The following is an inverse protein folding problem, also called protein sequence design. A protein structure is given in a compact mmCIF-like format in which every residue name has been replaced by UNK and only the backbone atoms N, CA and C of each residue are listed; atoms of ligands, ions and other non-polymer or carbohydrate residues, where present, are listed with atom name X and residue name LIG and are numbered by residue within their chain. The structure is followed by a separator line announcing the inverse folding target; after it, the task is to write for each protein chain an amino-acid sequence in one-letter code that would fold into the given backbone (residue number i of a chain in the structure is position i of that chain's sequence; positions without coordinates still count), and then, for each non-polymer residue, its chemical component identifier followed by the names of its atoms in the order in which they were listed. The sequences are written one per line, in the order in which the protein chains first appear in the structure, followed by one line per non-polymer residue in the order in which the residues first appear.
data_IF_714575274831
#
_entry.id   IF_714575274831
#
_cell.length_a   1.000
_cell.length_b   1.000
_cell.length_c   1.000
_cell.angle_alpha   90.00
_cell.angle_beta   90.00
_cell.angle_gamma   90.00
#
_symmetry.space_group_name_H-M   'P 1'
#
loop_
_entity.id
_entity.type
_entity.pdbx_description
1 polymer ?
#
# COMPACT_ATOMS: atom_id res chain seq x y z
N UNK A 1 32.85 -0.89 46.35
CA UNK A 1 33.20 -0.51 45.82
C UNK A 1 32.00 0.11 44.78
N UNK A 2 31.43 1.54 44.93
CA UNK A 2 30.41 2.13 44.54
C UNK A 2 30.79 2.63 42.95
N UNK A 3 30.10 2.21 42.21
CA UNK A 3 29.82 2.24 40.40
C UNK A 3 29.54 3.92 40.60
N UNK A 4 30.47 4.07 39.86
CA UNK A 4 29.74 6.06 39.37
C UNK A 4 28.87 5.91 38.74
N UNK A 5 27.57 6.78 38.72
CA UNK A 5 27.06 6.58 37.86
C UNK A 5 27.53 7.59 36.54
N UNK A 6 27.70 7.35 35.39
CA UNK A 6 27.89 7.93 33.88
C UNK A 6 26.74 9.08 33.75
N UNK A 7 27.19 10.58 33.57
CA UNK A 7 27.03 11.58 33.66
C UNK A 7 25.80 11.16 32.23
N UNK A 8 24.83 11.27 31.69
CA UNK A 8 24.18 11.67 30.46
C UNK A 8 25.12 12.80 29.75
N UNK A 9 25.69 12.00 28.33
CA UNK A 9 26.08 13.06 27.56
C UNK A 9 25.00 13.87 26.66
N UNK A 10 25.35 15.53 26.86
CA UNK A 10 24.72 16.43 26.30
C UNK A 10 24.55 15.84 24.82
N UNK A 11 23.30 15.76 24.72
CA UNK A 11 23.13 15.91 23.29
C UNK A 11 23.11 16.80 22.40
N UNK A 12 24.06 17.07 21.75
CA UNK A 12 24.10 18.24 20.24
C UNK A 12 23.12 19.01 20.12
N UNK A 13 22.32 19.26 20.53
CA UNK A 13 21.24 19.83 19.66
C UNK A 13 20.99 20.01 18.87
N UNK A 14 20.65 19.47 17.57
CA UNK A 14 20.41 20.10 15.78
C UNK A 14 19.98 21.12 15.91
N UNK A 15 20.10 22.15 15.21
CA UNK A 15 19.52 23.33 15.16
C UNK A 15 18.31 22.97 14.45
N UNK A 16 17.70 22.18 13.84
CA UNK A 16 16.37 21.55 13.22
C UNK A 16 15.58 21.00 13.95
N UNK A 17 15.73 20.82 15.32
CA UNK A 17 15.20 19.82 16.31
C UNK A 17 14.48 20.64 17.17
N UNK A 18 12.90 20.61 16.84
CA UNK A 18 12.01 21.47 17.67
C UNK A 18 11.69 20.72 18.80
N UNK A 19 12.07 21.20 20.31
CA UNK A 19 11.78 20.20 21.26
C UNK A 19 10.29 20.12 21.60
N UNK A 20 9.80 21.03 21.31
CA UNK A 20 7.68 21.01 21.71
C UNK A 20 7.67 19.67 20.77
N UNK A 21 7.67 19.39 19.65
CA UNK A 21 7.30 18.29 18.86
C UNK A 21 7.71 16.76 19.70
N UNK A 22 8.68 16.72 20.48
CA UNK A 22 9.74 15.55 21.06
C UNK A 22 8.49 15.45 22.55
N UNK A 23 8.41 16.64 22.77
CA UNK A 23 7.02 16.57 24.27
C UNK A 23 5.82 16.43 23.43
N UNK A 24 5.11 16.45 22.48
CA UNK A 24 4.06 16.51 22.05
C UNK A 24 3.85 14.80 22.04
N UNK A 25 5.13 13.83 21.49
CA UNK A 25 4.99 12.90 20.78
C UNK A 25 5.55 11.92 22.52
N UNK A 26 6.21 12.15 23.68
CA UNK A 26 6.44 11.54 24.51
C UNK A 26 5.25 11.54 25.08
N UNK A 27 4.37 12.39 25.34
CA UNK A 27 3.05 12.41 25.75
C UNK A 27 2.29 11.04 24.85
N UNK A 28 2.00 11.32 23.45
CA UNK A 28 1.53 10.69 22.87
C UNK A 28 1.91 8.62 23.04
N UNK A 29 3.07 8.63 23.09
CA UNK A 29 3.80 7.32 23.45
C UNK A 29 3.37 6.66 25.09
N UNK A 30 3.29 7.66 26.00
CA UNK A 30 2.91 7.02 27.11
C UNK A 30 1.63 6.67 26.77
N UNK A 31 0.95 7.24 26.49
CA UNK A 31 -1.00 6.76 26.17
C UNK A 31 -0.56 5.31 25.54
N UNK A 32 0.36 5.05 24.46
CA UNK A 32 0.48 3.62 23.80
C UNK A 32 0.94 3.07 24.88
N UNK A 33 1.77 3.39 25.20
CA UNK A 33 2.52 2.29 26.18
C UNK A 33 1.57 1.66 27.67
N UNK A 34 1.15 2.59 28.59
CA UNK A 34 0.38 2.40 29.61
C UNK A 34 -1.26 2.49 29.10
N UNK A 35 -2.04 2.79 28.37
CA UNK A 35 -2.68 2.36 27.41
C UNK A 35 -3.38 1.36 26.80
N UNK A 36 -2.45 0.61 26.79
CA UNK A 36 -2.87 -0.78 26.34
C UNK A 36 -3.17 -1.69 27.79
N UNK A 37 -2.92 -0.99 28.86
CA UNK A 37 -3.05 -1.88 30.11
C UNK A 37 -4.25 -1.30 31.08
N UNK A 38 -4.60 0.39 30.95
CA UNK A 38 -5.56 1.20 31.23
C UNK A 38 -6.57 1.56 30.35
N UNK A 39 -8.00 1.75 30.66
CA UNK A 39 -8.65 2.50 29.26
C UNK A 39 -8.49 4.10 29.49
N UNK A 40 -7.87 4.68 30.80
CA UNK A 40 -7.69 6.39 31.10
C UNK A 40 -6.21 6.16 31.44
N UNK A 41 -5.68 7.50 31.29
CA UNK A 41 -4.35 7.84 32.01
C UNK A 41 -4.73 9.26 32.53
N UNK A 42 -4.77 9.55 34.32
CA UNK A 42 -4.59 10.32 34.96
C UNK A 42 -3.62 11.50 34.67
N UNK A 43 -4.03 12.79 34.69
CA UNK A 43 -3.09 13.91 34.42
C UNK A 43 -2.03 13.75 35.85
N UNK A 44 -2.10 13.30 36.34
CA UNK A 44 -1.41 12.96 37.62
C UNK A 44 -0.26 12.17 37.24
N UNK A 45 -0.42 11.15 36.80
CA UNK A 45 0.75 9.44 36.12
C UNK A 45 1.57 10.34 35.44
N UNK A 46 0.88 11.13 34.11
CA UNK A 46 1.68 11.83 32.77
C UNK A 46 2.35 12.59 33.62
N UNK A 47 2.21 13.59 34.79
CA UNK A 47 3.22 14.46 35.31
C UNK A 47 4.21 13.54 35.88
N UNK A 48 3.57 12.82 36.44
CA UNK A 48 4.80 11.81 37.51
C UNK A 48 6.30 10.92 36.74
N UNK A 49 5.55 10.43 35.39
CA UNK A 49 6.22 10.17 34.51
C UNK A 49 6.91 10.49 33.41
N UNK A 50 6.56 12.12 33.11
CA UNK A 50 7.37 12.83 31.95
C UNK A 50 8.11 13.75 32.60
N UNK A 51 9.48 13.77 32.01
CA UNK A 51 10.36 15.05 32.41
C UNK A 51 10.43 16.29 31.77
N UNK A 52 9.35 16.48 32.07
CA UNK A 52 8.63 17.88 31.85
C UNK A 52 7.90 18.52 33.12
N UNK A 53 7.95 20.19 32.97
CA UNK A 53 6.99 20.84 34.05
C UNK A 53 5.97 20.55 33.98
N UNK A 54 5.34 20.33 35.37
CA UNK A 54 3.28 20.03 34.90
C UNK A 54 2.54 20.91 33.55
N UNK A 55 3.25 21.71 34.04
CA UNK A 55 2.40 23.18 33.19
C UNK A 55 2.81 23.06 31.72
N UNK A 56 3.69 22.43 31.08
CA UNK A 56 4.22 21.90 29.91
C UNK A 56 3.27 20.96 29.56
N UNK A 57 3.30 19.32 30.53
CA UNK A 57 1.67 18.16 29.95
C UNK A 57 0.83 19.35 30.30
N UNK A 58 0.73 20.33 30.95
CA UNK A 58 -0.93 20.42 31.12
C UNK A 58 -1.25 21.58 29.89
N UNK A 59 -0.20 22.12 29.20
CA UNK A 59 -0.51 22.50 27.73
C UNK A 59 -0.44 21.46 26.42
N UNK A 60 0.35 20.81 26.67
CA UNK A 60 -0.17 19.75 25.57
C UNK A 60 -1.08 18.77 25.73
N UNK A 61 -1.63 18.34 26.65
CA UNK A 61 -2.80 17.85 26.64
C UNK A 61 -4.33 18.29 26.34
N UNK A 62 -3.75 19.94 26.61
CA UNK A 62 -4.64 20.74 26.34
C UNK A 62 -5.17 20.74 24.89
N UNK A 63 -3.57 20.94 24.20
CA UNK A 63 -3.48 21.42 23.05
C UNK A 63 -4.03 20.04 21.79
N UNK A 64 -3.96 18.93 22.61
CA UNK A 64 -3.88 17.21 21.67
C UNK A 64 -5.87 17.10 22.39
N UNK A 65 -5.99 17.56 23.21
CA UNK A 65 -7.45 17.88 23.15
C UNK A 65 -8.64 18.75 22.60
N UNK A 66 -7.66 20.01 22.22
CA UNK A 66 -8.93 20.93 21.10
C UNK A 66 -8.40 20.13 19.88
N UNK A 67 -7.55 19.60 19.85
CA UNK A 67 -7.04 19.11 17.90
C UNK A 67 -7.53 18.04 17.97
N UNK A 68 -7.99 17.11 19.09
CA UNK A 68 -8.90 15.76 18.77
C UNK A 68 -8.63 14.31 18.85
N UNK A 69 -6.71 14.76 19.41
CA UNK A 69 -6.06 13.18 19.73
C UNK A 69 -6.19 12.60 20.96
N UNK A 70 -6.40 13.51 22.26
CA UNK A 70 -6.68 13.33 23.02
C UNK A 70 -8.02 13.59 23.58
N UNK A 71 -8.66 12.50 24.34
CA UNK A 71 -10.45 13.15 25.02
C UNK A 71 -10.12 12.72 26.66
N UNK A 72 -10.88 13.63 27.07
CA UNK A 72 -11.01 13.30 29.21
C UNK A 72 -11.88 12.03 29.29
N UNK A 73 -11.91 11.29 29.32
CA UNK A 73 -12.80 9.91 30.32
C UNK A 73 -13.83 10.69 31.24
N UNK A 74 -13.19 11.45 31.89
CA UNK A 74 -14.01 11.87 33.36
C UNK A 74 -13.97 13.09 33.82
N UNK A 75 -14.25 13.69 34.30
CA UNK A 75 -14.59 14.95 35.79
C UNK A 75 -13.05 15.17 36.29
N UNK A 76 -12.62 13.73 36.90
CA UNK A 76 -11.47 13.92 37.73
C UNK A 76 -9.97 13.97 36.50
N UNK A 77 -9.73 14.55 35.86
CA UNK A 77 -9.00 14.44 34.21
C UNK A 77 -8.33 13.24 34.36
N UNK A 78 -8.66 12.10 33.86
CA UNK A 78 -8.16 11.47 33.09
C UNK A 78 -8.24 11.32 31.29
N UNK A 79 -7.35 11.17 30.67
CA UNK A 79 -7.66 10.83 29.69
C UNK A 79 -7.48 9.86 28.59
N UNK A 80 -8.36 9.40 27.57
CA UNK A 80 -7.55 8.79 26.35
C UNK A 80 -7.04 9.57 24.84
N UNK A 81 -6.77 7.99 24.44
CA UNK A 81 -6.82 8.97 22.81
C UNK A 81 -7.87 8.83 22.10
N UNK A 82 -7.71 10.63 21.53
CA UNK A 82 -8.88 10.56 20.91
C UNK A 82 -9.09 10.16 19.14
N UNK A 83 -10.16 9.91 18.68
CA UNK A 83 -10.31 9.58 17.40
C UNK A 83 -9.52 10.08 16.55
N UNK A 84 -9.62 11.12 16.48
CA UNK A 84 -8.55 11.50 15.51
C UNK A 84 -6.79 10.98 15.65
N UNK A 85 -6.52 10.29 16.68
CA UNK A 85 -5.50 9.42 16.72
C UNK A 85 -5.86 8.32 16.17
N UNK A 86 -6.82 7.45 16.09
CA UNK A 86 -7.38 6.57 15.63
C UNK A 86 -6.97 6.44 13.78
N UNK A 87 -7.71 7.77 13.51
CA UNK A 87 -7.81 8.05 12.09
C UNK A 87 -6.09 7.89 11.40
N UNK A 88 -5.48 8.46 12.20
CA UNK A 88 -4.26 8.65 11.89
C UNK A 88 -3.39 7.17 11.42
N UNK A 89 -3.44 6.10 12.27
CA UNK A 89 -3.67 4.87 12.43
C UNK A 89 -3.73 4.18 11.11
N UNK A 90 -5.14 4.47 11.04
CA UNK A 90 -6.22 3.47 10.18
C UNK A 90 -5.23 2.99 8.82
N UNK A 91 -4.44 4.08 8.05
CA UNK A 91 -3.67 3.53 6.95
C UNK A 91 -2.38 2.93 7.18
N UNK A 92 -2.05 2.89 8.06
CA UNK A 92 -1.16 1.94 8.60
C UNK A 92 -1.47 0.58 9.12
N UNK A 93 -2.40 0.23 9.52
CA UNK A 93 -3.60 -0.71 10.14
C UNK A 93 -4.03 -1.73 8.47
N UNK A 94 -4.54 -1.11 7.26
CA UNK A 94 -5.04 -1.11 6.51
C UNK A 94 -3.92 -2.07 5.31
N UNK A 95 -3.09 -1.28 5.42
CA UNK A 95 -1.62 -1.63 4.88
C UNK A 95 -0.93 -2.88 5.22
N UNK A 96 -0.73 -3.12 6.89
CA UNK A 96 -0.27 -4.62 7.52
C UNK A 96 -1.26 -5.53 6.53
N UNK A 97 -2.63 -5.37 7.16
CA UNK A 97 -3.33 -6.03 6.59
C UNK A 97 -3.38 -6.60 5.42
N UNK A 98 -3.36 -5.63 4.54
CA UNK A 98 -3.17 -5.98 2.94
C UNK A 98 -1.94 -6.74 3.12
N UNK A 99 -0.91 -6.48 3.25
CA UNK A 99 0.51 -6.88 3.21
C UNK A 99 -0.01 -8.73 3.51
N UNK A 100 -0.41 -8.65 5.22
CA UNK A 100 -0.57 -9.81 5.47
C UNK A 100 -1.35 -10.58 4.72
N UNK A 101 -2.47 -10.68 4.49
CA UNK A 101 -3.64 -11.23 3.74
C UNK A 101 -2.98 -11.85 2.51
N UNK A 102 -2.49 -10.45 1.80
CA UNK A 102 -1.94 -10.60 0.21
C UNK A 102 -0.78 -12.05 0.74
N UNK A 103 -0.10 -12.19 1.18
CA UNK A 103 1.55 -13.03 1.06
C UNK A 103 0.92 -14.15 1.39
N UNK A 104 -0.23 -14.45 2.22
CA UNK A 104 -0.43 -16.46 2.00
C UNK A 104 -0.76 -16.66 0.40
N UNK A 105 -1.62 -15.74 -0.49
CA UNK A 105 -2.04 -16.01 -1.93
C UNK A 105 -0.64 -15.95 -2.59
N UNK A 106 0.08 -14.86 -2.39
CA UNK A 106 1.41 -14.91 -2.98
C UNK A 106 2.21 -15.87 -3.17
N UNK A 107 2.06 -16.91 -1.43
CA UNK A 107 2.92 -18.05 -1.86
C UNK A 107 2.11 -19.26 -2.46
N UNK A 108 0.68 -19.38 -2.59
CA UNK A 108 0.27 -19.99 -3.23
C UNK A 108 0.71 -19.78 -5.00
N UNK A 109 0.49 -18.49 -5.31
CA UNK A 109 0.96 -18.31 -7.08
C UNK A 109 2.63 -18.62 -7.25
N UNK A 110 3.29 -18.57 -5.98
CA UNK A 110 4.83 -18.76 -6.09
C UNK A 110 5.11 -20.53 -6.57
N UNK A 111 4.20 -21.49 -5.43
CA UNK A 111 4.39 -22.30 -5.38
C UNK A 111 4.12 -23.08 -6.98
N UNK A 112 2.86 -22.63 -7.66
CA UNK A 112 1.70 -23.13 -8.53
C UNK A 112 3.05 -22.69 -9.97
N UNK A 113 3.96 -21.04 -10.23
CA UNK A 113 4.19 -20.84 -11.15
C UNK A 113 5.51 -20.81 -11.34
N UNK A 114 6.64 -20.63 -9.71
CA UNK A 114 8.01 -20.86 -10.04
C UNK A 114 8.60 -19.34 -9.89
N UNK A 115 7.91 -18.35 -10.51
CA UNK A 115 7.85 -16.57 -10.71
C UNK A 115 7.89 -16.02 -9.58
N UNK A 116 8.37 -14.46 -9.57
CA UNK A 116 8.41 -13.82 -8.40
C UNK A 116 7.11 -13.14 -8.84
N UNK A 117 6.35 -13.13 -7.70
CA UNK A 117 5.32 -12.54 -7.18
C UNK A 117 5.37 -11.56 -6.32
N UNK A 118 5.10 -9.97 -6.96
CA UNK A 118 4.93 -9.17 -6.61
C UNK A 118 3.30 -8.30 -5.60
N UNK A 119 3.32 -7.66 -4.58
CA UNK A 119 2.29 -7.19 -4.24
C UNK A 119 2.80 -5.09 -4.12
N UNK A 120 2.07 -4.28 -5.10
CA UNK A 120 2.56 -3.52 -5.48
C UNK A 120 1.22 -2.27 -4.95
N UNK A 121 1.60 -1.11 -4.25
CA UNK A 121 0.49 0.05 -4.60
C UNK A 121 1.12 1.47 -5.23
N UNK A 122 0.07 2.34 -5.78
CA UNK A 122 0.32 3.77 -6.05
C UNK A 122 0.60 4.28 -4.77
N UNK A 123 1.61 4.93 -4.82
CA UNK A 123 2.13 5.64 -4.51
C UNK A 123 3.25 7.14 -4.74
N UNK A 124 3.14 8.35 -4.56
CA UNK A 124 3.63 9.43 -5.08
C UNK A 124 3.49 8.93 -6.46
N UNK A 125 2.41 8.40 -7.39
CA UNK A 125 2.31 8.69 -9.10
C UNK A 125 3.42 7.21 -9.48
N UNK A 126 4.08 6.57 -8.65
CA UNK A 126 5.04 5.18 -8.94
C UNK A 126 4.01 4.13 -8.30
N UNK A 127 4.66 2.46 -9.08
CA UNK A 127 4.33 1.40 -8.14
C UNK A 127 5.67 1.46 -6.73
N UNK A 128 4.74 1.41 -5.76
CA UNK A 128 5.95 1.20 -5.30
C UNK A 128 5.82 -0.39 -4.56
N UNK A 129 6.49 -1.60 -4.79
CA UNK A 129 6.33 -2.74 -4.04
C UNK A 129 6.26 -2.75 -2.43
N UNK A 130 4.99 -3.24 -2.04
CA UNK A 130 5.28 -3.55 -0.54
C UNK A 130 5.50 -4.99 0.30
N UNK A 131 5.05 -5.74 -0.81
CA UNK A 131 5.46 -7.56 -0.83
C UNK A 131 6.35 -8.53 -1.75
N UNK A 132 7.15 -8.96 -1.54
CA UNK A 132 7.91 -9.84 -2.98
C UNK A 132 7.85 -11.15 -2.25
N UNK A 133 7.32 -12.34 -3.00
CA UNK A 133 7.92 -13.35 -2.61
C UNK A 133 8.68 -13.86 -3.87
N UNK A 134 9.69 -14.21 -3.76
CA UNK A 134 10.49 -14.20 -5.06
C UNK A 134 11.00 -15.80 -5.23
N UNK A 135 10.98 -15.96 -6.69
CA UNK A 135 11.07 -17.42 -7.48
C UNK A 135 12.13 -17.73 -7.49
N UNK A 136 12.45 -18.96 -6.66
CA UNK A 136 13.37 -19.96 -5.88
C UNK A 136 14.63 -19.78 -7.57
N UNK A 137 14.14 -19.74 -8.12
CA UNK A 137 15.31 -19.85 -9.58
C UNK A 137 16.28 -18.91 -9.80
N UNK A 138 17.62 -19.44 -10.12
CA UNK A 138 18.93 -18.60 -10.23
C UNK A 138 18.72 -17.65 -10.75
N UNK A 139 17.84 -17.52 -12.48
CA UNK A 139 17.38 -16.81 -13.19
C UNK A 139 16.19 -16.14 -13.22
N UNK A 140 15.81 -15.27 -12.16
CA UNK A 140 14.50 -14.59 -12.01
C UNK A 140 14.56 -13.09 -11.81
N UNK A 141 13.50 -12.75 -11.81
CA UNK A 141 13.03 -11.07 -12.05
C UNK A 141 13.08 -10.41 -10.35
N UNK A 142 14.83 -10.21 -9.82
CA UNK A 142 14.85 -9.43 -8.60
C UNK A 142 13.94 -8.29 -8.41
N UNK A 143 12.92 -8.38 -7.47
CA UNK A 143 12.42 -6.84 -7.00
C UNK A 143 12.48 -7.02 -5.36
N UNK A 144 12.51 -6.02 -4.39
CA UNK A 144 12.45 -6.16 -3.04
C UNK A 144 11.12 -5.21 -2.50
N UNK A 145 10.68 -5.53 -1.32
CA UNK A 145 9.99 -4.34 -1.20
C UNK A 145 10.47 -2.68 -0.73
N UNK A 146 10.21 -1.99 -1.04
CA UNK A 146 10.37 -0.56 -1.34
C UNK A 146 10.72 -0.25 -2.74
N UNK A 147 10.98 -0.54 -3.76
CA UNK A 147 11.50 -0.42 -4.95
C UNK A 147 10.02 0.23 -5.48
N UNK A 148 10.59 1.07 -6.70
CA UNK A 148 9.77 2.01 -7.20
C UNK A 148 10.17 1.66 -8.80
N UNK A 149 8.56 1.36 -9.24
CA UNK A 149 8.24 1.51 -10.56
C UNK A 149 7.66 2.41 -11.15
N UNK A 150 7.73 2.87 -12.87
CA UNK A 150 6.91 3.71 -13.64
C UNK A 150 5.02 3.43 -13.65
N UNK A 151 4.14 3.81 -13.31
CA UNK A 151 3.10 3.02 -13.35
C UNK A 151 2.48 3.17 -14.55
N UNK A 152 2.83 3.83 -15.97
CA UNK A 152 3.03 3.19 -17.33
C UNK A 152 3.22 2.12 -18.12
N UNK A 153 4.49 1.43 -17.74
CA UNK A 153 4.96 0.69 -18.24
C UNK A 153 4.94 -1.15 -17.37
N UNK A 154 4.66 -0.63 -16.04
CA UNK A 154 4.81 -2.37 -15.75
C UNK A 154 2.94 -2.76 -15.15
N UNK A 155 3.08 -3.82 -15.44
CA UNK A 155 1.59 -4.55 -14.98
C UNK A 155 0.76 -3.82 -13.79
N UNK A 156 1.37 -3.55 -12.46
CA UNK A 156 1.32 -3.21 -11.56
C UNK A 156 0.60 -1.97 -11.49
N UNK A 157 1.47 -1.32 -12.13
CA UNK A 157 1.00 0.08 -12.62
C UNK A 157 -0.20 0.27 -13.19
N UNK A 158 -0.25 -0.28 -14.35
CA UNK A 158 -1.56 -0.57 -15.20
C UNK A 158 -2.79 -0.91 -15.10
N UNK A 159 -2.53 -1.90 -14.61
CA UNK A 159 -3.89 -2.51 -13.51
C UNK A 159 -4.44 -1.49 -12.16
N UNK A 160 -3.09 -0.90 -11.73
CA UNK A 160 -4.05 -0.17 -10.60
C UNK A 160 -4.93 1.59 -11.09
N UNK A 161 -3.93 1.99 -12.27
CA UNK A 161 -4.22 3.48 -13.14
C UNK A 161 -6.13 2.50 -13.69
N UNK A 162 -6.20 1.67 -14.39
CA UNK A 162 -7.08 1.62 -14.85
C UNK A 162 -8.44 1.35 -13.96
N UNK A 163 -8.57 1.31 -12.77
CA UNK A 163 -9.28 1.33 -11.57
C UNK A 163 -9.56 2.52 -10.87
N UNK A 164 -8.68 3.84 -11.04
CA UNK A 164 -8.34 4.77 -10.34
C UNK A 164 -9.59 5.76 -11.05
N UNK A 165 -10.50 6.09 -10.07
CA UNK A 165 -10.98 7.33 -10.71
C UNK A 165 -10.81 8.47 -11.29
N UNK A 166 -11.33 8.60 -12.54
CA UNK A 166 -11.09 9.69 -13.82
C UNK A 166 -10.09 10.87 -13.45
N UNK A 167 -10.37 11.54 -12.72
CA UNK A 167 -9.55 12.44 -11.71
C UNK A 167 -8.38 12.34 -11.51
N UNK A 168 -7.98 11.43 -10.58
CA UNK A 168 -6.99 10.50 -9.36
C UNK A 168 -6.11 9.79 -11.07
N UNK A 169 -6.82 9.47 -12.08
CA UNK A 169 -5.60 8.92 -12.93
C UNK A 169 -5.01 9.91 -13.63
N UNK A 170 -5.51 11.26 -14.05
CA UNK A 170 -5.32 12.43 -15.00
C UNK A 170 -4.25 12.92 -14.02
N UNK A 171 -4.84 13.24 -12.96
CA UNK A 171 -3.56 13.87 -11.83
C UNK A 171 -2.05 13.33 -11.78
N UNK A 172 -2.30 11.44 -11.88
CA UNK A 172 -1.09 10.84 -11.86
C UNK A 172 -0.48 11.17 -13.25
N UNK A 173 -1.54 10.93 -14.61
CA UNK A 173 -0.68 11.23 -15.30
C UNK A 173 -0.03 12.89 -16.49
N UNK A 174 -0.21 13.25 -15.81
CA UNK A 174 -0.30 14.66 -15.79
C UNK A 174 1.19 15.41 -14.85
N UNK A 175 0.98 14.72 -13.75
CA UNK A 175 2.44 14.60 -12.97
C UNK A 175 4.01 14.25 -13.24
N UNK A 176 3.98 12.51 -13.94
CA UNK A 176 4.65 11.85 -13.87
C UNK A 176 4.54 11.81 -15.45
N UNK A 177 5.59 11.88 -16.42
CA UNK A 177 5.94 12.05 -17.97
C UNK A 177 5.82 10.34 -18.12
N UNK A 178 5.36 9.58 -18.86
CA UNK A 178 5.34 8.21 -19.85
C UNK A 178 6.86 8.31 -20.48
N UNK A 179 8.13 7.94 -19.37
CA UNK A 179 9.07 8.00 -20.08
C UNK A 179 9.18 6.04 -20.94
N UNK A 180 9.89 6.60 -21.79
CA UNK A 180 10.18 5.43 -22.74
C UNK A 180 11.31 4.49 -21.29
N UNK A 181 11.06 3.14 -21.67
CA UNK A 181 11.93 2.33 -21.21
C UNK A 181 12.36 1.21 -21.57
N UNK A 182 12.16 0.72 -22.79
CA UNK A 182 12.03 0.27 -23.70
C UNK A 182 11.11 0.61 -24.79
N UNK A 183 12.01 -0.15 -26.22
CA UNK A 183 10.93 0.39 -27.61
C UNK A 183 9.68 0.08 -27.33
N UNK A 184 8.67 -0.79 -26.50
CA UNK A 184 7.80 -1.03 -26.39
C UNK A 184 6.92 -0.23 -25.42
N UNK A 185 7.55 0.49 -24.44
CA UNK A 185 6.83 1.34 -23.42
C UNK A 185 5.86 2.19 -24.20
N UNK A 186 4.40 2.40 -24.21
CA UNK A 186 3.47 3.03 -24.33
C UNK A 186 3.83 4.46 -23.94
N UNK A 187 4.39 5.39 -24.42
CA UNK A 187 4.62 6.78 -24.29
C UNK A 187 3.63 7.69 -24.82
N UNK A 188 2.71 7.73 -25.36
CA UNK A 188 1.87 8.32 -25.94
C UNK A 188 0.46 8.45 -24.88
N UNK A 189 -0.26 9.64 -24.16
CA UNK A 189 -1.27 9.13 -23.30
C UNK A 189 -2.30 8.47 -23.73
N UNK A 190 -2.91 8.60 -25.51
CA UNK A 190 -4.24 8.45 -26.10
C UNK A 190 -3.51 6.76 -25.88
N UNK A 191 -2.70 6.43 -26.38
CA UNK A 191 -2.74 5.08 -26.63
C UNK A 191 -2.90 4.30 -25.10
N UNK A 192 -2.21 5.00 -24.00
CA UNK A 192 -2.01 4.11 -22.74
C UNK A 192 -3.65 4.02 -22.35
N UNK A 193 -4.41 5.50 -22.15
CA UNK A 193 -5.62 5.33 -22.14
C UNK A 193 -6.89 4.36 -22.65
N UNK A 194 -6.56 4.36 -23.87
CA UNK A 194 -7.26 3.32 -25.00
C UNK A 194 -6.66 1.47 -24.35
N UNK A 195 -5.31 1.88 -24.20
CA UNK A 195 -5.09 0.72 -23.02
C UNK A 195 -5.64 -0.39 -21.43
N UNK A 196 -5.72 1.31 -20.61
CA UNK A 196 -6.53 1.40 -19.42
C UNK A 196 -7.83 0.62 -19.81
N UNK A 197 -8.57 1.02 -21.09
CA UNK A 197 -9.57 0.35 -21.23
C UNK A 197 -10.07 -1.07 -21.05
N UNK A 198 -9.30 -1.89 -21.95
CA UNK A 198 -9.23 -2.84 -22.44
C UNK A 198 -8.27 -3.54 -20.84
N UNK A 199 -8.10 -3.25 -20.29
CA UNK A 199 -7.73 -3.72 -18.36
C UNK A 199 -8.76 -3.49 -18.16
N UNK A 200 -9.74 -2.49 -17.72
CA UNK A 200 -10.96 -3.17 -17.05
C UNK A 200 -11.84 -3.87 -17.65
N UNK A 201 -11.66 -3.94 -18.86
CA UNK A 201 -12.77 -5.34 -19.62
C UNK A 201 -12.05 -6.78 -19.34
N UNK A 202 -10.53 -6.59 -19.40
CA UNK A 202 -10.13 -8.13 -19.31
C UNK A 202 -10.01 -8.22 -17.50
N UNK A 203 -9.85 -7.16 -16.89
CA UNK A 203 -9.59 -7.29 -15.98
C UNK A 203 -8.30 -7.59 -15.01
N UNK A 204 -7.05 -7.65 -16.08
CA UNK A 204 -5.86 -8.00 -15.75
C UNK A 204 -4.55 -6.92 -16.60
N UNK A 205 -4.20 -6.89 -16.78
CA UNK A 205 -3.11 -6.24 -16.51
C UNK A 205 -1.59 -6.63 -16.98
N UNK A 206 -1.03 -6.51 -18.39
CA UNK A 206 0.22 -7.97 -19.26
C UNK A 206 1.10 -5.93 -19.31
N UNK A 207 2.99 -6.45 -18.94
CA UNK A 207 3.36 -5.75 -19.10
C UNK A 207 4.55 -6.90 -20.34
N UNK A 208 4.49 -6.56 -21.76
CA UNK A 208 5.37 -7.00 -21.99
C UNK A 208 6.64 -7.12 -22.56
N UNK A 209 7.08 -6.72 -22.14
CA UNK A 209 8.56 -6.18 -21.92
C UNK A 209 8.63 -4.48 -22.20
N UNK A 210 7.52 -3.68 -21.59
CA UNK A 210 7.49 -2.57 -21.70
C UNK A 210 8.20 -1.70 -20.96
N UNK A 211 8.68 -2.21 -19.57
CA UNK A 211 9.51 -1.65 -18.29
C UNK A 211 10.91 -2.44 -18.32
N UNK A 212 11.06 -3.44 -19.09
CA UNK A 212 12.41 -3.98 -19.17
C UNK A 212 12.56 -5.33 -19.93
N UNK A 213 12.85 -5.36 -20.88
CA UNK A 213 13.43 -5.98 -22.29
C UNK A 213 13.21 -7.70 -21.94
N UNK A 214 12.86 -8.09 -22.17
CA UNK A 214 12.65 -9.94 -21.76
C UNK A 214 12.25 -10.35 -20.62
N UNK A 215 11.54 -9.10 -20.24
CA UNK A 215 10.69 -9.41 -19.02
C UNK A 215 9.25 -9.40 -19.34
N UNK A 216 8.48 -10.50 -18.51
CA UNK A 216 7.05 -10.48 -18.73
C UNK A 216 6.30 -10.22 -17.38
N UNK A 217 5.22 -9.42 -17.63
CA UNK A 217 4.59 -9.18 -16.05
C UNK A 217 3.08 -9.67 -15.98
N UNK A 218 2.29 -9.97 -15.38
CA UNK A 218 0.83 -9.96 -15.39
C UNK A 218 0.15 -10.03 -14.45
N UNK A 219 -0.68 -8.81 -14.10
CA UNK A 219 -1.28 -7.91 -12.21
C UNK A 219 -2.92 -8.23 -12.61
N UNK A 220 -3.28 -8.17 -11.28
CA UNK A 220 -4.63 -8.55 -10.64
C UNK A 220 -5.22 -7.43 -10.24
N UNK A 221 -6.02 -6.75 -10.35
CA UNK A 221 -6.22 -5.33 -8.96
C UNK A 221 -6.96 -6.03 -7.69
N UNK A 222 -6.43 -5.57 -6.77
CA UNK A 222 -6.94 -5.64 -5.40
C UNK A 222 -8.04 -5.07 -4.83
N UNK A 223 -8.95 -4.55 -4.40
CA UNK A 223 -10.35 -3.58 -3.89
C UNK A 223 -10.25 -3.95 -2.64
N UNK A 224 -10.42 -2.91 -2.06
CA UNK A 224 -11.22 -3.00 -0.68
C UNK A 224 -12.75 -2.49 -0.62
N UNK A 225 -13.39 -2.77 0.10
CA UNK A 225 -14.73 -3.01 0.84
C UNK A 225 -15.46 -1.78 0.23
N UNK A 226 -14.49 -0.82 -0.08
CA UNK A 226 -15.72 0.28 -0.99
C UNK A 226 -15.85 -0.11 -2.97
N UNK A 227 -15.03 -1.17 -3.26
CA UNK A 227 -14.58 -1.38 -4.38
C UNK A 227 -13.33 -0.48 -5.46
N UNK A 228 -12.70 0.45 -4.84
CA UNK A 228 -11.83 1.20 -4.90
C UNK A 228 -10.27 0.33 -5.07
N UNK A 229 -9.89 0.28 -6.01
CA UNK A 229 -8.53 -0.32 -6.72
C UNK A 229 -7.36 0.37 -5.12
N UNK A 230 -6.58 -0.76 -4.68
CA UNK A 230 -5.70 -0.20 -3.42
C UNK A 230 -4.80 -0.91 -4.03
N UNK A 231 -4.42 -1.34 -4.63
CA UNK A 231 -3.49 -2.66 -4.83
C UNK A 231 -3.50 -3.07 -6.40
N UNK A 232 -2.19 -3.83 -6.46
CA UNK A 232 -2.39 -5.24 -7.76
C UNK A 232 -1.35 -6.52 -7.23
N UNK A 233 -1.69 -7.46 -7.64
CA UNK A 233 -0.91 -8.52 -7.42
C UNK A 233 -0.36 -8.57 -8.32
N UNK A 234 1.26 -9.11 -8.76
CA UNK A 234 1.37 -9.92 -9.76
C UNK A 234 2.74 -10.96 -9.95
N UNK A 235 2.80 -11.36 -11.22
CA UNK A 235 3.82 -12.49 -11.56
C UNK A 235 4.83 -11.93 -12.38
N UNK A 236 5.95 -11.76 -12.05
CA UNK A 236 7.22 -11.63 -13.17
C UNK A 236 8.00 -12.17 -13.45
N UNK A 237 8.40 -12.81 -14.61
CA UNK A 237 9.17 -13.60 -15.28
C UNK A 237 9.50 -13.43 -16.71
N UNK A 238 10.92 -14.19 -17.37
CA UNK A 238 11.89 -13.85 -18.26
C UNK A 238 10.37 -14.36 -19.48
N UNK A 239 10.42 -13.66 -20.00
CA UNK A 239 9.52 -14.34 -21.58
C UNK A 239 9.43 -15.91 -22.00
N UNK A 240 10.86 -15.87 -22.19
CA UNK A 240 10.95 -17.13 -22.47
C UNK A 240 10.32 -18.50 -21.45
N UNK A 241 9.99 -18.25 -19.95
CA UNK A 241 8.97 -19.25 -19.15
C UNK A 241 7.52 -18.48 -18.66
N UNK A 242 7.58 -17.51 -19.28
CA UNK A 242 6.52 -16.99 -18.85
C UNK A 242 5.31 -17.23 -20.20
N UNK A 243 5.72 -17.14 -21.39
CA UNK A 243 4.72 -17.09 -22.53
C UNK A 243 4.18 -18.06 -22.46
N UNK A 244 4.51 -19.49 -22.51
CA UNK A 244 3.52 -21.08 -22.28
C UNK A 244 2.47 -21.03 -21.61
N UNK A 245 2.69 -20.28 -20.32
CA UNK A 245 1.77 -20.20 -19.24
C UNK A 245 1.36 -19.13 -19.15
N UNK A 246 1.31 -18.00 -19.78
CA UNK A 246 0.49 -16.63 -20.16
C UNK A 246 -0.73 -16.88 -20.01
N UNK A 247 -1.81 -17.67 -20.31
CA UNK A 247 -3.04 -17.06 -19.96
C UNK A 247 -3.66 -18.48 -18.84
N UNK A 248 -2.61 -19.60 -17.92
CA UNK A 248 -3.21 -19.81 -17.04
C UNK A 248 -2.42 -18.69 -15.24
N UNK A 249 -1.19 -18.13 -15.87
CA UNK A 249 -1.14 -16.90 -15.11
C UNK A 249 -1.64 -15.98 -15.02
N UNK A 250 -2.63 -15.62 -16.50
CA UNK A 250 -3.73 -14.70 -16.42
C UNK A 250 -5.13 -14.72 -15.42
N UNK A 251 -5.65 -15.89 -15.75
CA UNK A 251 -6.29 -16.49 -15.08
C UNK A 251 -6.07 -16.47 -12.93
N UNK A 252 -4.73 -17.37 -12.96
CA UNK A 252 -4.72 -17.35 -11.43
C UNK A 252 -4.40 -16.15 -11.19
N UNK A 253 -3.33 -14.92 -11.09
CA UNK A 253 -2.94 -13.74 -11.40
C UNK A 253 -4.59 -12.91 -10.82
N UNK A 254 -5.66 -12.58 -12.01
CA UNK A 254 -7.09 -12.38 -11.77
C UNK A 254 -7.45 -12.63 -10.37
N UNK A 255 -7.71 -14.30 -10.33
CA UNK A 255 -8.39 -14.71 -9.07
C UNK A 255 -7.94 -14.64 -7.89
N UNK A 256 -6.60 -14.69 -7.93
CA UNK A 256 -5.77 -13.90 -6.70
C UNK A 256 -6.26 -12.40 -6.48
N UNK A 257 -6.01 -11.41 -6.95
CA UNK A 257 -7.13 -10.16 -6.95
C UNK A 257 -8.03 -9.78 -6.10
N UNK A 258 -9.07 -11.46 -6.77
CA UNK A 258 -10.20 -11.38 -6.57
C UNK A 258 -10.55 -12.12 -4.75
N UNK A 259 -9.47 -13.07 -4.76
CA UNK A 259 -9.38 -13.53 -3.33
C UNK A 259 -8.78 -12.60 -2.03
N UNK A 260 -7.56 -12.01 -2.65
CA UNK A 260 -7.31 -10.72 -1.60
C UNK A 260 -8.42 -9.74 -0.90
N UNK A 261 -8.85 -9.23 -2.11
CA UNK A 261 -9.88 -8.35 -2.30
C UNK A 261 -10.97 -9.04 -1.14
N UNK A 262 -11.63 -10.09 -1.29
CA UNK A 262 -12.85 -10.70 -0.36
C UNK A 262 -12.31 -10.97 1.07
N UNK A 263 -10.65 -11.12 1.36
CA UNK A 263 -10.56 -11.05 2.65
C UNK A 263 -10.10 -9.89 3.05
N UNK A 264 -9.96 -9.03 2.49
CA UNK A 264 -10.32 -7.59 2.75
C UNK A 264 -11.25 -7.02 3.55
N UNK A 265 -11.96 -7.48 2.58
CA UNK A 265 -13.77 -7.28 3.54
C UNK A 265 -14.90 -7.43 2.68
N UNK A 266 -15.72 -7.34 2.89
CA UNK A 266 -17.45 -7.86 1.98
C UNK A 266 -17.45 -6.64 1.17
N UNK A 267 -17.60 -6.49 0.10
CA UNK A 267 -17.71 -5.65 -1.01
C UNK A 267 -19.03 -4.76 -0.77
N UNK A 268 -19.56 -3.96 -0.30
CA UNK A 268 -20.49 -3.24 -0.02
C UNK A 268 -21.61 -3.06 -1.45
N UNK A 269 -22.58 -3.74 -0.98
CA UNK A 269 -23.59 -3.88 -2.13
C UNK A 269 -24.19 -2.62 -2.46
N UNK A 270 -23.84 -1.75 -1.95
CA UNK A 270 -24.12 -0.07 -2.58
C UNK A 270 -24.08 0.59 -3.57
N UNK A 271 -22.36 -0.06 -3.96
CA UNK A 271 -22.11 0.07 -5.09
C UNK A 271 -22.14 -0.67 -6.29
N UNK A 272 -23.00 -0.64 -7.44
CA UNK A 272 -22.94 -1.17 -8.79
C UNK A 272 -21.79 -1.48 -9.57
N UNK A 273 -21.35 -0.61 -9.41
CA UNK A 273 -19.51 -0.61 -10.13
C UNK A 273 -18.87 -2.04 -9.47
N UNK A 274 -18.66 -2.13 -8.02
CA UNK A 274 -17.49 -3.41 -7.36
C UNK A 274 -18.67 -4.99 -7.77
N UNK A 275 -19.60 -4.80 -7.84
CA UNK A 275 -20.57 -5.71 -8.14
C UNK A 275 -20.54 -5.93 -10.02
N UNK A 276 -20.48 -5.13 -10.86
CA UNK A 276 -20.40 -5.09 -12.35
C UNK A 276 -19.08 -5.84 -12.22
N UNK A 277 -17.79 -5.07 -11.46
CA UNK A 277 -16.76 -5.53 -11.80
C UNK A 277 -16.04 -7.04 -11.29
N UNK A 278 -16.69 -7.01 -10.48
CA UNK A 278 -16.90 -8.83 -9.70
C UNK A 278 -17.52 -9.97 -10.59
N UNK A 279 -19.37 -9.40 -11.03
CA UNK A 279 -19.35 -9.94 -12.32
C UNK A 279 -18.77 -10.29 -13.51
N UNK A 280 -17.95 -8.76 -13.95
CA UNK A 280 -17.46 -8.79 -15.54
C UNK A 280 -16.52 -10.13 -15.25
N UNK A 281 -15.83 -10.41 -14.24
CA UNK A 281 -14.98 -11.79 -13.93
C UNK A 281 -15.56 -12.94 -14.46
N UNK A 282 -16.42 -13.06 -14.03
CA UNK A 282 -17.48 -14.11 -14.29
C UNK A 282 -17.83 -14.80 -15.66
N UNK A 283 -17.61 -14.01 -16.43
CA UNK A 283 -18.49 -14.15 -17.81
C UNK A 283 -17.04 -13.95 -19.29
N UNK A 284 -16.45 -13.57 -18.80
CA UNK A 284 -15.21 -13.59 -20.38
C UNK A 284 -14.80 -14.47 -20.71
N UNK A 285 -14.73 -15.00 -22.21
CA UNK A 285 -14.77 -15.94 -23.06
C UNK A 285 -13.10 -16.01 -23.05
N UNK A 286 -13.09 -17.70 -23.30
CA UNK A 286 -11.04 -17.66 -23.25
C UNK A 286 -10.47 -17.24 -24.06
N UNK A 287 -11.13 -16.23 -25.53
CA UNK A 287 -10.49 -16.46 -26.60
C UNK A 287 -10.28 -14.47 -26.86
N UNK A 288 -9.22 -13.99 -25.83
CA UNK A 288 -8.78 -12.48 -26.10
C UNK A 288 -7.84 -13.24 -26.26
N UNK A 289 -6.80 -12.98 -27.38
CA UNK A 289 -5.54 -13.12 -27.47
C UNK A 289 -4.84 -11.33 -27.58
N UNK A 290 -3.38 -11.27 -26.34
CA UNK A 290 -3.10 -9.84 -26.17
C UNK A 290 -2.98 -9.47 -27.86
N UNK A 291 -3.51 -7.67 -28.12
CA UNK A 291 -3.18 -7.26 -28.81
C UNK A 291 -1.78 -6.62 -29.10
N UNK A 292 -1.12 -7.10 -30.29
CA UNK A 292 0.15 -6.99 -30.55
C UNK A 292 0.00 -5.48 -30.80
N UNK A 293 0.92 -4.15 -30.54
CA UNK A 293 0.80 -3.32 -30.98
C UNK A 293 0.94 -3.45 -32.78
N UNK A 294 0.13 -2.74 -33.93
CA UNK A 294 0.39 -2.11 -34.90
C UNK A 294 1.52 -1.65 -35.38
N UNK A 295 2.48 -1.56 -35.85
CA UNK A 295 3.65 -1.12 -36.06
C UNK A 295 3.50 0.18 -36.71
#
# INVERSE_FOLDING_TARGET
MKKRAQSPKKQQTDKNYIGVTAKIFAVLEYFIQEGAQQQAVSFQELSGALPFARTTVHRVLYSLEKLGYVEKADAKAHYHLGPKFFALTQPAVQFRRLQSVAHAVMLELLVRHSETVNLGVLDNGQVAYIDVVQSPSALRIAANPGDRNPVHSTSLGKVILAYLPEPEAEKVLKQYPLIRMTSKTITQKAHLLEHLAAVREQGVAFDLGENVDGVLCVAGPIFDQHGRAVAGVSISGPTSRMESKLMAIRDDVRNAGVKISRMLGPLSASEGAAARIAASFSEVPATVQPSTPTE
#
